data_IF_545431428550
#
_entry.id   IF_545431428550
#
_cell.length_a   1.000
_cell.length_b   1.000
_cell.length_c   1.000
_cell.angle_alpha   90.00
_cell.angle_beta   90.00
_cell.angle_gamma   90.00
#
_symmetry.space_group_name_H-M   'P 1'
#
loop_
_entity.id
_entity.type
_entity.pdbx_description
1 polymer ?
#
# COMPACT_ATOMS: atom_id res chain seq x y z
N UNK A 1 38.17 9.21 -44.32
CA UNK A 1 38.12 9.35 -42.87
C UNK A 1 37.01 9.81 -42.59
N UNK A 2 35.66 8.67 -42.51
CA UNK A 2 34.19 9.20 -41.81
C UNK A 2 34.02 8.69 -40.28
N UNK A 3 34.12 9.21 -39.66
CA UNK A 3 34.22 8.84 -37.99
C UNK A 3 32.36 8.64 -37.55
N UNK A 4 32.24 7.82 -37.63
CA UNK A 4 30.17 7.70 -38.03
C UNK A 4 30.50 7.48 -35.81
N UNK A 5 29.55 9.17 -35.47
CA UNK A 5 29.04 9.02 -33.99
C UNK A 5 28.12 7.81 -33.84
N UNK A 6 28.14 6.71 -32.72
CA UNK A 6 27.04 6.07 -32.27
C UNK A 6 26.79 6.49 -30.28
N UNK A 7 25.74 7.45 -30.58
CA UNK A 7 25.31 7.32 -29.43
C UNK A 7 23.96 6.29 -29.22
N UNK A 8 24.46 5.34 -28.40
CA UNK A 8 23.26 4.49 -28.14
C UNK A 8 22.19 4.73 -27.08
N UNK A 9 21.07 4.70 -27.47
CA UNK A 9 20.15 5.46 -26.19
C UNK A 9 19.80 4.51 -25.33
N UNK A 10 19.44 4.59 -24.09
CA UNK A 10 18.48 5.72 -23.49
C UNK A 10 17.14 4.46 -23.23
N UNK A 11 17.35 3.25 -23.43
CA UNK A 11 16.24 2.39 -23.16
C UNK A 11 15.89 1.91 -22.31
N UNK A 12 16.44 1.42 -21.15
CA UNK A 12 16.37 1.07 -20.11
C UNK A 12 15.58 1.59 -19.04
N UNK A 13 15.57 2.92 -19.00
CA UNK A 13 14.85 3.93 -17.77
C UNK A 13 13.61 4.03 -17.87
N UNK A 14 12.90 3.89 -19.01
CA UNK A 14 11.53 3.91 -19.48
C UNK A 14 10.39 2.79 -18.74
N UNK A 15 11.10 1.54 -18.72
CA UNK A 15 10.16 0.28 -18.47
C UNK A 15 10.42 -0.07 -17.06
N UNK A 16 11.75 0.64 -16.20
CA UNK A 16 11.54 0.24 -14.86
C UNK A 16 10.66 0.96 -14.46
N UNK A 17 10.55 2.49 -14.61
CA UNK A 17 9.82 3.89 -14.37
C UNK A 17 8.19 3.46 -14.40
N UNK A 18 8.14 2.60 -15.63
CA UNK A 18 6.06 1.95 -15.93
C UNK A 18 5.99 0.80 -15.05
N UNK A 19 6.69 0.29 -15.16
CA UNK A 19 6.93 -0.98 -14.28
C UNK A 19 6.62 -0.66 -12.96
N UNK A 20 7.21 0.19 -12.12
CA UNK A 20 7.33 0.85 -11.04
C UNK A 20 6.20 1.73 -10.49
N UNK A 21 5.34 2.66 -11.94
CA UNK A 21 3.95 2.88 -11.07
C UNK A 21 2.91 2.04 -11.40
N UNK A 22 2.97 0.91 -12.19
CA UNK A 22 1.66 -0.05 -11.90
C UNK A 22 2.16 -1.08 -11.01
N UNK A 23 3.24 -1.43 -10.39
CA UNK A 23 3.04 -2.32 -9.69
C UNK A 23 3.16 -1.29 -7.77
N UNK A 24 3.21 -0.25 -7.79
CA UNK A 24 2.90 0.77 -6.63
C UNK A 24 1.68 0.86 -6.84
N UNK A 25 0.89 0.73 -7.93
CA UNK A 25 -0.40 1.17 -8.41
C UNK A 25 -1.43 0.11 -7.41
N UNK A 26 -0.96 -1.19 -7.66
CA UNK A 26 -1.75 -2.35 -7.28
C UNK A 26 -1.34 -2.49 -5.83
N UNK A 27 -0.23 -2.33 -5.02
CA UNK A 27 0.02 -2.41 -4.08
C UNK A 27 -0.39 -1.02 -3.09
N UNK A 28 -0.68 -0.14 -3.56
CA UNK A 28 -1.42 0.97 -3.08
C UNK A 28 -2.71 0.78 -2.84
N UNK A 29 -3.44 -0.13 -3.90
CA UNK A 29 -4.92 -0.49 -3.99
C UNK A 29 -4.78 -1.65 -2.99
N UNK A 30 -4.14 -2.38 -2.86
CA UNK A 30 -4.56 -3.67 -1.58
C UNK A 30 -4.22 -2.54 -0.29
N UNK A 31 -3.08 -1.87 0.19
CA UNK A 31 -3.53 -0.97 1.70
C UNK A 31 -4.32 -0.55 1.79
N UNK A 32 -4.71 0.84 0.59
CA UNK A 32 -5.91 2.05 0.92
C UNK A 32 -7.02 1.27 0.57
N UNK A 33 -7.00 0.35 -0.09
CA UNK A 33 -8.32 -0.38 -0.18
C UNK A 33 -8.90 -0.79 1.33
N UNK A 34 -8.10 -1.73 2.12
CA UNK A 34 -8.85 -2.62 3.73
C UNK A 34 -8.66 -0.55 4.38
N UNK A 35 -7.62 0.15 4.21
CA UNK A 35 -8.13 1.18 5.25
C UNK A 35 -9.50 2.43 4.65
N UNK A 36 -9.78 2.23 3.57
CA UNK A 36 -10.81 2.52 3.12
C UNK A 36 -11.91 1.65 3.74
N UNK A 37 -11.96 0.99 3.63
CA UNK A 37 -13.11 -0.34 3.79
C UNK A 37 -13.53 -0.32 5.25
N UNK A 38 -12.72 -0.46 5.88
CA UNK A 38 -13.12 -0.85 7.37
C UNK A 38 -12.86 1.35 8.14
N UNK A 39 -12.95 2.23 7.58
CA UNK A 39 -12.30 3.42 8.11
C UNK A 39 -14.00 3.55 8.86
N UNK A 40 -15.37 3.16 8.60
CA UNK A 40 -16.38 3.51 8.66
C UNK A 40 -16.73 5.47 8.45
N UNK A 41 -17.88 5.86 8.67
CA UNK A 41 -18.63 6.96 8.21
C UNK A 41 -17.70 7.78 9.14
N UNK A 42 -17.01 9.04 8.45
CA UNK A 42 -16.52 9.67 8.95
C UNK A 42 -14.82 9.38 9.54
N UNK A 43 -14.63 7.81 8.99
CA UNK A 43 -13.30 7.07 9.69
C UNK A 43 -13.69 7.33 11.43
N UNK A 44 -15.25 6.89 11.57
CA UNK A 44 -15.17 6.67 13.02
C UNK A 44 -14.61 5.52 13.44
N UNK A 45 -14.64 4.04 12.86
CA UNK A 45 -14.26 3.42 13.06
C UNK A 45 -12.83 2.96 12.71
N UNK A 46 -12.06 3.97 12.02
CA UNK A 46 -10.60 3.81 12.05
C UNK A 46 -10.06 4.42 13.58
N UNK A 47 -10.76 5.32 14.01
CA UNK A 47 -10.69 6.13 15.30
C UNK A 47 -10.71 4.69 16.46
N UNK A 48 -11.75 4.03 16.24
CA UNK A 48 -11.90 3.17 17.14
C UNK A 48 -11.08 1.87 17.16
N UNK A 49 -10.50 1.96 15.82
CA UNK A 49 -9.63 0.79 15.04
C UNK A 49 -7.95 0.82 16.11
N UNK A 50 -7.66 2.38 16.26
CA UNK A 50 -5.96 2.45 16.51
C UNK A 50 -6.02 2.63 18.01
N UNK A 51 -7.30 2.77 18.29
CA UNK A 51 -7.07 3.69 20.00
C UNK A 51 -7.27 1.49 20.59
N UNK A 52 -8.33 0.62 20.10
CA UNK A 52 -8.11 -0.54 20.30
C UNK A 52 -7.19 -1.47 20.21
N UNK A 53 -6.14 -0.65 19.17
CA UNK A 53 -5.24 -1.70 18.77
C UNK A 53 -5.29 -2.69 17.75
N UNK A 54 -6.66 -2.40 16.95
CA UNK A 54 -7.45 -3.81 16.05
C UNK A 54 -6.46 -3.92 14.85
N UNK A 55 -5.95 -5.17 14.89
CA UNK A 55 -5.57 -6.13 13.12
C UNK A 55 -6.50 -5.85 12.28
N UNK A 56 -6.16 -4.35 11.35
CA UNK A 56 -7.11 -4.13 10.11
C UNK A 56 -6.73 -5.67 8.50
N UNK A 57 -5.28 -5.60 8.80
CA UNK A 57 -4.91 -6.83 8.09
C UNK A 57 -5.27 -7.79 8.07
N UNK A 58 -5.18 -8.57 9.23
CA UNK A 58 -6.27 -9.33 9.82
C UNK A 58 -7.49 -10.03 9.41
N UNK A 59 -8.38 -8.70 9.83
CA UNK A 59 -9.98 -8.15 9.36
C UNK A 59 -9.90 -8.54 8.13
N UNK A 60 -9.37 -7.99 7.32
CA UNK A 60 -9.02 -7.90 6.17
C UNK A 60 -8.94 -9.77 5.31
N UNK A 61 -8.07 -10.16 5.95
CA UNK A 61 -7.75 -11.76 5.54
C UNK A 61 -8.82 -12.63 5.75
N UNK A 62 -9.41 -12.21 6.83
CA UNK A 62 -10.35 -13.17 7.31
C UNK A 62 -11.74 -12.92 6.91
N UNK A 63 -12.21 -11.88 6.04
CA UNK A 63 -13.46 -10.73 5.44
C UNK A 63 -12.88 -10.82 4.20
N UNK A 64 -11.99 -11.20 3.39
CA UNK A 64 -11.29 -10.94 2.22
C UNK A 64 -12.68 -11.40 0.85
N UNK A 65 -12.98 -13.14 1.09
CA UNK A 65 -13.76 -13.78 0.30
C UNK A 65 -14.72 -13.67 0.20
N UNK A 66 -15.37 -12.88 1.62
CA UNK A 66 -16.59 -12.86 1.87
C UNK A 66 -17.49 -11.13 1.17
N UNK A 67 -16.09 -10.60 1.19
CA UNK A 67 -16.23 -9.19 1.04
C UNK A 67 -16.41 -8.64 -0.39
N UNK A 68 -15.55 -10.08 -1.12
CA UNK A 68 -15.60 -9.62 -2.72
C UNK A 68 -14.51 -8.86 -3.07
N UNK A 69 -13.22 -9.00 -2.33
CA UNK A 69 -11.89 -7.85 -2.84
C UNK A 69 -10.90 -9.16 -3.05
N UNK A 70 -10.30 -8.52 -3.53
CA UNK A 70 -8.70 -9.59 -3.54
C UNK A 70 -8.40 -9.91 -2.61
N UNK A 71 -8.18 -11.33 -2.41
CA UNK A 71 -8.04 -12.47 -1.08
C UNK A 71 -6.23 -11.98 -0.57
N UNK A 72 -5.64 -13.07 0.17
CA UNK A 72 -4.35 -13.09 0.56
C UNK A 72 -4.07 -13.53 -0.53
N UNK A 73 -4.15 -15.16 -1.35
CA UNK A 73 -3.30 -15.79 -2.02
C UNK A 73 -2.93 -14.62 -3.37
N UNK A 74 -3.86 -14.05 -4.17
CA UNK A 74 -4.10 -13.09 -5.04
C UNK A 74 -2.97 -12.26 -5.02
N UNK A 75 -3.24 -11.35 -3.67
CA UNK A 75 -2.51 -9.95 -3.26
C UNK A 75 -1.34 -10.42 -3.22
N UNK A 76 -0.66 -11.67 -2.49
CA UNK A 76 0.39 -12.35 -2.29
C UNK A 76 1.22 -13.09 -3.90
N UNK A 77 0.29 -12.86 -4.37
CA UNK A 77 0.38 -13.40 -6.34
C UNK A 77 0.95 -12.54 -6.41
N UNK A 78 0.53 -11.42 -6.47
CA UNK A 78 0.96 -9.71 -7.30
C UNK A 78 2.21 -9.30 -6.70
N UNK A 79 2.09 -8.86 -5.07
CA UNK A 79 3.40 -8.79 -4.44
C UNK A 79 4.76 -8.87 -4.35
N UNK A 80 4.84 -10.58 -4.78
CA UNK A 80 5.52 -11.72 -4.75
C UNK A 80 6.37 -10.95 -6.29
N UNK A 81 6.08 -10.85 -7.14
CA UNK A 81 6.49 -10.32 -8.71
C UNK A 81 7.09 -8.61 -8.37
N UNK A 82 6.80 -8.19 -7.18
CA UNK A 82 7.28 -6.54 -6.92
C UNK A 82 8.02 -6.41 -6.09
N UNK A 83 9.12 -7.39 -5.86
CA UNK A 83 9.88 -7.48 -4.01
C UNK A 83 10.62 -5.81 -3.84
N UNK A 84 10.75 -4.70 -5.08
CA UNK A 84 11.00 -3.56 -4.57
C UNK A 84 9.83 -2.93 -3.94
N UNK A 85 8.55 -2.73 -4.17
CA UNK A 85 7.58 -2.34 -3.66
C UNK A 85 7.72 -2.50 -2.35
N UNK A 86 8.13 -3.79 -1.57
CA UNK A 86 7.97 -3.82 0.06
C UNK A 86 8.93 -2.88 0.49
N UNK A 87 10.00 -2.10 -0.23
CA UNK A 87 10.32 -1.18 0.79
C UNK A 87 9.74 0.09 0.39
N UNK A 88 8.82 0.05 -0.81
CA UNK A 88 7.74 1.86 -0.74
C UNK A 88 6.82 1.75 0.30
N UNK A 89 6.37 0.18 0.99
CA UNK A 89 5.22 0.23 2.21
C UNK A 89 5.76 0.77 3.27
N UNK A 90 6.03 2.22 3.50
CA UNK A 90 6.01 3.24 4.50
C UNK A 90 4.71 4.29 4.87
N UNK A 91 4.86 4.29 5.96
CA UNK A 91 3.35 5.58 6.68
C UNK A 91 3.55 6.78 5.76
N UNK A 92 4.60 7.02 5.00
CA UNK A 92 4.91 8.07 4.44
C UNK A 92 4.48 7.91 2.73
N UNK A 93 4.32 7.39 2.24
CA UNK A 93 3.97 6.52 1.20
C UNK A 93 2.55 6.20 1.26
N UNK A 94 2.11 5.50 2.44
CA UNK A 94 0.95 5.36 2.61
C UNK A 94 -0.05 5.93 2.76
N UNK A 95 0.28 7.21 3.60
CA UNK A 95 -0.41 8.32 3.55
C UNK A 95 -0.37 9.46 2.45
N UNK A 96 0.49 9.31 1.21
CA UNK A 96 0.59 9.94 0.42
C UNK A 96 -0.45 9.27 -0.75
N UNK A 97 -0.66 7.93 -0.92
CA UNK A 97 -1.62 7.10 -1.77
C UNK A 97 -3.13 7.07 -1.43
N UNK A 98 -3.04 7.44 0.22
CA UNK A 98 -4.54 7.62 0.66
C UNK A 98 -4.95 9.25 0.13
N UNK A 99 -3.93 10.30 0.22
CA UNK A 99 -3.95 11.99 -0.17
C UNK A 99 -4.57 11.72 -1.66
N UNK A 100 -3.74 11.01 -2.89
CA UNK A 100 -4.28 11.12 -3.88
C UNK A 100 -5.57 10.23 -4.37
N UNK A 101 -5.80 9.37 -3.67
CA UNK A 101 -7.06 8.91 -3.68
C UNK A 101 -8.03 9.49 -3.20
N UNK A 102 -7.91 10.66 -3.01
CA UNK A 102 -9.06 11.64 -2.40
C UNK A 102 -9.25 11.07 -0.45
N UNK A 103 -8.39 10.34 -0.24
CA UNK A 103 -8.94 9.96 1.34
C UNK A 103 -8.12 10.59 2.03
N UNK A 104 -8.14 11.89 2.47
CA UNK A 104 -7.59 12.60 3.48
C UNK A 104 -8.18 12.49 4.35
N UNK A 105 -9.16 12.68 4.38
CA UNK A 105 -9.83 12.27 6.15
C UNK A 105 -9.30 10.97 6.69
N UNK A 106 -9.00 9.65 5.88
CA UNK A 106 -7.82 8.57 6.80
C UNK A 106 -6.94 8.98 7.14
N UNK A 107 -6.01 10.23 6.36
CA UNK A 107 -4.54 10.91 6.71
C UNK A 107 -5.00 11.38 8.25
N UNK A 108 -5.85 12.23 7.83
CA UNK A 108 -6.09 13.35 9.16
C UNK A 108 -6.92 12.09 10.10
N UNK A 109 -7.23 11.23 9.81
CA UNK A 109 -8.41 10.18 11.22
C UNK A 109 -6.74 9.45 11.82
N UNK A 110 -5.78 9.17 11.09
CA UNK A 110 -4.15 8.59 11.45
C UNK A 110 -3.09 9.48 12.19
N UNK A 111 -3.47 10.76 11.96
CA UNK A 111 -2.42 12.01 12.25
C UNK A 111 -3.28 12.72 13.75
N UNK A 112 -4.42 12.46 13.74
CA UNK A 112 -5.29 13.33 15.11
C UNK A 112 -5.54 12.40 16.25
N UNK A 113 -5.24 10.84 15.36
CA UNK A 113 -5.69 10.26 17.34
C UNK A 113 -4.56 9.35 18.01
N UNK A 114 -4.45 9.71 18.65
CA UNK A 114 -3.67 9.07 19.77
C UNK A 114 -3.12 7.60 19.19
N UNK A 115 -1.60 7.57 19.46
CA UNK A 115 -0.80 6.36 18.55
C UNK A 115 -1.48 5.60 17.70
N UNK A 116 -1.62 6.84 16.43
CA UNK A 116 -2.03 6.38 15.08
C UNK A 116 -0.83 5.82 14.04
N UNK A 117 0.23 6.78 14.65
CA UNK A 117 1.18 6.42 14.04
C UNK A 117 2.02 5.27 13.88
N UNK A 118 2.20 4.75 15.43
CA UNK A 118 2.27 3.81 16.33
C UNK A 118 1.70 2.50 15.28
N UNK A 119 0.21 2.55 15.55
CA UNK A 119 -0.67 1.32 14.58
C UNK A 119 -0.79 1.77 13.13
N UNK A 120 -0.22 2.93 12.42
CA UNK A 120 -0.28 2.53 11.10
C UNK A 120 1.68 1.76 10.86
N UNK A 121 2.52 2.14 11.32
CA UNK A 121 3.34 1.37 11.25
C UNK A 121 3.70 0.00 11.74
N UNK A 122 2.76 -0.51 12.38
CA UNK A 122 2.71 -2.26 12.85
C UNK A 122 1.60 -2.34 11.95
N UNK A 123 0.38 -1.97 11.66
CA UNK A 123 -0.38 -2.53 10.13
C UNK A 123 0.64 -2.96 8.82
N UNK A 124 1.28 -2.02 8.43
CA UNK A 124 2.58 -1.60 7.81
C UNK A 124 3.39 -3.08 7.93
N UNK A 125 3.88 -3.58 8.89
CA UNK A 125 4.69 -4.50 9.07
C UNK A 125 3.69 -5.80 9.08
N UNK A 126 2.84 -5.94 9.43
CA UNK A 126 2.43 -6.94 9.70
C UNK A 126 1.64 -7.64 8.19
N UNK A 127 1.40 -6.61 6.92
CA UNK A 127 1.07 -6.35 5.71
C UNK A 127 2.01 -6.86 4.95
N UNK A 128 3.24 -6.15 5.07
CA UNK A 128 4.92 -6.80 4.63
C UNK A 128 5.24 -7.82 4.98
N UNK A 129 5.26 -8.50 5.92
CA UNK A 129 5.31 -9.44 6.51
C UNK A 129 4.78 -10.80 6.04
N UNK A 130 2.91 -10.25 6.46
CA UNK A 130 2.01 -10.88 5.08
C UNK A 130 1.69 -11.53 3.64
N UNK A 131 2.36 -10.53 2.95
CA UNK A 131 2.39 -10.55 1.74
C UNK A 131 3.72 -10.64 0.91
N UNK A 132 4.50 -10.38 1.69
CA UNK A 132 6.30 -11.01 0.89
C UNK A 132 7.01 -12.16 1.99
N UNK A 133 6.03 -12.52 2.72
CA UNK A 133 6.87 -12.96 3.85
C UNK A 133 7.87 -12.58 4.67
N UNK A 134 8.52 -13.60 5.53
CA UNK A 134 9.73 -12.47 6.32
C UNK A 134 10.69 -12.25 5.28
#
# INVERSE_FOLDING_TARGET
MSDGKHIRAGRGVVAVGLLSGVSESIVSNIVCGYLDRYSGKGCSNLRLAIQENVDLYQLWVDNASKEGVMDLNQARYWTRKFPVVKRMVTSSNVKRWLAEKKRRDIVRAIDETPGGQEWLEWQLGRFRSGLWGQ
#
